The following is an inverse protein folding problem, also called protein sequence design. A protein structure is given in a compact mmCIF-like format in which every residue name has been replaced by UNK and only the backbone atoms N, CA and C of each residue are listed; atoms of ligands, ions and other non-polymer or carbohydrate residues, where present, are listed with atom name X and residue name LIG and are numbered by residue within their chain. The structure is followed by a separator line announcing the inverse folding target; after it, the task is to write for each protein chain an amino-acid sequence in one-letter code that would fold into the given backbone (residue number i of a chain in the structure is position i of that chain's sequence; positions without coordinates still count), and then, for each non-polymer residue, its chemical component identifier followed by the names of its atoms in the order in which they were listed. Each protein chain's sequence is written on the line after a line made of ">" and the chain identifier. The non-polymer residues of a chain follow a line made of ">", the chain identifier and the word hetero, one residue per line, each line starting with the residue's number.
data_IF_648492430978
#
_entry.id   IF_648492430978
#
_cell.length_a   1.000
_cell.length_b   1.000
_cell.length_c   1.000
_cell.angle_alpha   90.00
_cell.angle_beta   90.00
_cell.angle_gamma   90.00
#
_symmetry.space_group_name_H-M   'P 1'
#
loop_
_entity.id
_entity.type
_entity.pdbx_description
1 polymer ?
#
# COMPACT_ATOMS: atom_id res chain seq x y z
N UNK A 1 -1.09 1.08 -63.19
CA UNK A 1 -1.86 0.13 -62.62
C UNK A 1 -0.06 -0.31 -61.75
N UNK A 2 -0.09 0.16 -60.32
CA UNK A 2 1.10 0.16 -59.55
C UNK A 2 0.58 -1.39 -58.63
N UNK A 3 1.49 -2.40 -58.81
CA UNK A 3 1.21 -3.55 -58.33
C UNK A 3 2.41 -3.56 -57.00
N UNK A 4 1.13 -3.53 -55.92
CA UNK A 4 1.66 -3.24 -54.67
C UNK A 4 2.54 -4.49 -54.07
N UNK A 5 3.42 -4.83 -54.11
CA UNK A 5 4.44 -5.84 -53.61
C UNK A 5 3.49 -6.42 -52.07
N UNK A 6 3.15 -7.02 -51.65
CA UNK A 6 3.23 -7.28 -49.77
C UNK A 6 4.39 -7.87 -49.35
N UNK A 7 5.02 -7.30 -49.11
CA UNK A 7 6.11 -7.46 -47.93
C UNK A 7 5.90 -8.88 -47.33
N UNK A 8 6.19 -10.07 -47.21
CA UNK A 8 6.06 -10.84 -46.89
C UNK A 8 6.53 -10.31 -45.04
N UNK A 9 6.04 -10.02 -44.20
CA UNK A 9 6.52 -9.71 -42.69
C UNK A 9 6.89 -11.38 -41.81
N UNK A 10 8.12 -11.23 -42.28
CA UNK A 10 8.99 -11.87 -41.32
C UNK A 10 7.61 -11.81 -40.04
N UNK A 11 6.96 -12.59 -39.09
CA UNK A 11 6.62 -12.78 -38.49
C UNK A 11 6.81 -13.25 -36.94
N UNK A 12 7.73 -14.30 -37.34
CA UNK A 12 8.40 -15.32 -36.43
C UNK A 12 9.38 -14.12 -35.65
N UNK A 13 9.98 -13.13 -36.02
CA UNK A 13 11.22 -11.70 -35.71
C UNK A 13 10.49 -11.12 -34.49
N UNK A 14 8.80 -11.17 -34.53
CA UNK A 14 7.96 -10.50 -33.86
C UNK A 14 8.01 -11.13 -32.28
N UNK A 15 7.46 -12.53 -32.93
CA UNK A 15 7.21 -13.75 -31.35
C UNK A 15 8.54 -14.14 -31.00
N UNK A 16 9.58 -14.17 -31.33
CA UNK A 16 10.71 -14.33 -30.22
C UNK A 16 11.30 -13.29 -29.55
N UNK A 17 11.02 -11.99 -30.01
CA UNK A 17 11.08 -10.59 -29.40
C UNK A 17 10.53 -10.51 -28.76
N UNK A 18 9.30 -10.89 -28.59
CA UNK A 18 8.10 -10.91 -27.20
C UNK A 18 8.82 -11.86 -26.25
N UNK A 19 8.70 -13.60 -26.87
CA UNK A 19 8.75 -14.46 -25.58
C UNK A 19 10.15 -13.78 -24.96
N UNK A 20 11.19 -13.34 -25.84
CA UNK A 20 13.02 -13.24 -25.28
C UNK A 20 12.32 -11.93 -23.95
N UNK A 21 11.46 -10.73 -24.36
CA UNK A 21 11.57 -9.56 -23.00
C UNK A 21 10.26 -9.92 -22.48
N UNK A 22 8.91 -11.25 -22.75
CA UNK A 22 8.58 -11.52 -21.23
C UNK A 22 9.80 -12.54 -20.06
N UNK A 23 10.67 -12.98 -20.93
CA UNK A 23 11.84 -14.23 -20.15
C UNK A 23 12.61 -13.34 -19.97
N UNK A 24 12.93 -12.13 -19.91
CA UNK A 24 14.04 -10.92 -19.27
C UNK A 24 13.35 -10.46 -18.08
N UNK A 25 11.47 -9.82 -18.16
CA UNK A 25 11.00 -9.05 -17.48
C UNK A 25 10.71 -10.06 -15.96
N UNK A 26 10.93 -11.63 -16.56
CA UNK A 26 10.46 -12.67 -15.68
C UNK A 26 11.60 -12.88 -14.51
N UNK A 27 12.78 -12.63 -15.47
CA UNK A 27 14.27 -12.42 -14.68
C UNK A 27 14.43 -11.66 -13.66
N UNK A 28 13.93 -10.61 -14.13
CA UNK A 28 14.04 -8.88 -13.59
C UNK A 28 13.15 -9.02 -12.34
N UNK A 29 12.01 -9.56 -12.78
CA UNK A 29 10.56 -9.58 -11.21
C UNK A 29 11.49 -10.63 -10.41
N UNK A 30 11.43 -11.79 -10.70
CA UNK A 30 12.22 -12.54 -10.15
C UNK A 30 13.32 -12.51 -9.13
N UNK A 31 14.81 -11.48 -9.50
CA UNK A 31 15.47 -11.42 -8.67
C UNK A 31 15.62 -10.28 -8.02
N UNK A 32 14.30 -9.46 -8.28
CA UNK A 32 14.23 -8.21 -7.31
C UNK A 32 13.15 -9.23 -6.04
N UNK A 33 12.29 -9.65 -6.49
CA UNK A 33 11.82 -10.51 -5.36
C UNK A 33 12.52 -11.03 -4.11
N UNK A 34 13.82 -12.24 -4.89
CA UNK A 34 15.18 -12.89 -4.33
C UNK A 34 15.60 -11.38 -3.49
N UNK A 35 15.52 -10.64 -3.69
CA UNK A 35 16.56 -9.36 -3.09
C UNK A 35 16.29 -9.23 -2.27
N UNK A 36 14.75 -8.77 -2.37
CA UNK A 36 13.91 -7.96 -1.48
C UNK A 36 13.36 -8.97 -0.21
N UNK A 37 13.38 -10.42 -0.44
CA UNK A 37 13.01 -11.29 0.19
C UNK A 37 13.94 -11.44 1.23
N UNK A 38 15.43 -11.46 0.76
CA UNK A 38 16.93 -11.71 1.33
C UNK A 38 17.28 -10.75 1.82
N UNK A 39 16.58 -9.34 2.00
CA UNK A 39 17.00 -8.44 2.68
C UNK A 39 16.40 -8.62 4.27
N UNK A 40 15.13 -8.74 3.61
CA UNK A 40 14.42 -8.46 4.87
C UNK A 40 14.42 -10.00 5.85
N UNK A 41 14.63 -10.81 5.11
CA UNK A 41 15.45 -12.23 5.74
C UNK A 41 16.91 -11.74 6.99
N UNK A 42 17.15 -11.14 6.19
CA UNK A 42 18.86 -10.35 6.64
C UNK A 42 18.44 -9.60 7.75
N UNK A 43 17.34 -8.70 7.63
CA UNK A 43 17.23 -7.52 8.83
C UNK A 43 16.74 -8.72 9.96
N UNK A 44 15.87 -9.24 10.01
CA UNK A 44 15.07 -10.36 11.10
C UNK A 44 16.30 -11.03 11.56
N UNK A 45 17.30 -11.59 11.33
CA UNK A 45 18.17 -12.41 11.57
C UNK A 45 19.16 -11.44 12.70
N UNK A 46 19.03 -9.80 12.39
CA UNK A 46 19.60 -9.04 13.20
C UNK A 46 18.95 -8.84 14.29
N UNK A 47 17.52 -8.66 14.31
CA UNK A 47 16.54 -7.46 15.26
C UNK A 47 15.00 -7.74 14.77
N UNK A 48 14.15 -8.10 15.48
CA UNK A 48 12.81 -8.25 15.45
C UNK A 48 12.20 -6.91 14.93
N UNK A 49 12.80 -6.11 15.58
CA UNK A 49 12.27 -4.37 15.08
C UNK A 49 12.98 -4.14 13.80
N UNK A 50 14.03 -4.67 13.48
CA UNK A 50 15.07 -4.11 12.22
C UNK A 50 13.75 -4.65 11.50
N UNK A 51 13.56 -6.42 11.29
CA UNK A 51 12.99 -7.03 10.54
C UNK A 51 11.51 -6.72 10.18
N UNK A 52 10.92 -5.98 10.96
CA UNK A 52 9.36 -5.33 11.24
C UNK A 52 9.42 -4.05 10.10
N UNK A 53 10.84 -3.62 10.17
CA UNK A 53 10.70 -1.95 9.45
C UNK A 53 10.86 -2.55 8.38
N UNK A 54 11.57 -3.55 7.75
CA UNK A 54 12.58 -3.93 6.68
C UNK A 54 10.71 -4.54 5.89
N UNK A 55 10.11 -5.29 6.36
CA UNK A 55 8.81 -5.82 6.15
C UNK A 55 7.54 -4.40 5.59
N UNK A 56 7.81 -3.65 6.73
CA UNK A 56 6.55 -2.75 6.02
C UNK A 56 7.22 -1.76 5.19
N UNK A 57 8.38 -1.66 5.03
CA UNK A 57 9.16 -0.75 3.60
C UNK A 57 9.02 -1.29 2.58
N UNK A 58 9.18 -2.60 2.52
CA UNK A 58 8.44 -3.76 1.30
C UNK A 58 7.59 -3.74 0.80
N UNK A 59 6.17 -3.68 1.80
CA UNK A 59 4.53 -3.88 1.53
C UNK A 59 3.82 -3.05 1.32
N UNK A 60 4.89 -1.53 2.12
CA UNK A 60 4.04 -0.23 1.56
C UNK A 60 3.95 0.30 0.36
N UNK A 61 4.89 0.16 -0.15
CA UNK A 61 4.66 0.94 -2.15
C UNK A 61 3.46 0.02 -2.59
N UNK A 62 3.53 -1.64 -2.07
CA UNK A 62 2.44 -2.59 -2.85
C UNK A 62 1.31 -2.66 -2.25
N UNK A 63 1.03 -1.60 -0.86
CA UNK A 63 -0.09 -1.39 -0.45
C UNK A 63 -1.10 0.08 -1.13
N UNK A 64 -0.20 0.69 -0.84
CA UNK A 64 -0.07 2.33 -2.12
C UNK A 64 -0.81 1.61 -3.44
N UNK A 65 0.09 1.09 -3.96
CA UNK A 65 -0.30 0.80 -5.38
C UNK A 65 -1.39 -0.25 -5.85
N UNK A 66 -2.04 -1.41 -4.94
CA UNK A 66 -3.24 -1.63 -5.18
C UNK A 66 -4.28 -0.77 -5.05
N UNK A 67 -4.65 0.20 -3.94
CA UNK A 67 -5.19 1.38 -3.85
C UNK A 67 -5.29 2.04 -5.13
N UNK A 68 -4.27 2.56 -5.66
CA UNK A 68 -4.04 3.71 -6.83
C UNK A 68 -4.50 2.94 -8.29
N UNK A 69 -3.90 1.68 -8.23
CA UNK A 69 -3.65 0.84 -9.51
C UNK A 69 -5.67 0.52 -9.33
N UNK A 70 -6.38 -0.43 -8.77
CA UNK A 70 -7.63 -0.78 -8.31
C UNK A 70 -8.21 -0.01 -8.27
N UNK A 71 -8.24 0.27 -6.68
CA UNK A 71 -9.50 0.79 -5.80
C UNK A 71 -9.81 2.12 -6.59
N UNK A 72 -8.93 3.08 -6.14
CA UNK A 72 -9.17 5.19 -6.95
C UNK A 72 -9.99 4.75 -8.00
N UNK A 73 -9.05 3.85 -9.07
CA UNK A 73 -9.88 3.79 -10.69
C UNK A 73 -11.44 2.92 -10.63
N UNK A 74 -11.93 2.21 -9.98
CA UNK A 74 -12.96 2.03 -10.11
C UNK A 74 -14.36 3.33 -10.01
N UNK A 75 -14.42 2.64 -10.73
CA UNK A 75 -15.51 4.14 -11.21
C UNK A 75 -17.25 3.72 -11.17
N UNK A 76 -17.61 3.20 -9.54
CA UNK A 76 -19.04 3.08 -9.21
C UNK A 76 -19.87 4.63 -9.64
N UNK A 77 -20.91 4.40 -10.08
CA UNK A 77 -21.65 5.79 -10.41
C UNK A 77 -22.10 6.48 -9.33
N UNK A 78 -21.66 7.63 -9.01
CA UNK A 78 -22.05 8.08 -7.44
C UNK A 78 -22.39 9.42 -7.67
N UNK A 79 -23.62 9.56 -8.22
CA UNK A 79 -24.23 10.90 -7.78
C UNK A 79 -24.25 11.20 -6.39
N UNK A 80 -23.84 12.48 -6.04
CA UNK A 80 -23.71 13.18 -4.90
C UNK A 80 -22.68 13.61 -3.86
N UNK A 81 -21.87 14.42 -3.84
CA UNK A 81 -20.85 14.60 -2.83
C UNK A 81 -19.59 14.37 -3.11
N UNK A 82 -18.29 15.29 -3.72
CA UNK A 82 -17.16 16.06 -4.13
C UNK A 82 -16.39 15.94 -2.74
N UNK A 83 -16.35 14.70 -2.64
CA UNK A 83 -15.01 14.70 -1.62
C UNK A 83 -14.41 13.45 -2.26
N UNK A 84 -13.20 14.19 -3.44
CA UNK A 84 -12.14 12.73 -3.69
C UNK A 84 -11.86 12.16 -2.75
N UNK A 85 -12.53 10.32 -3.18
CA UNK A 85 -11.86 9.26 -2.08
C UNK A 85 -10.57 9.03 -1.57
N UNK A 86 -9.69 9.83 -2.22
CA UNK A 86 -8.47 10.15 -2.02
C UNK A 86 -7.91 10.66 -0.65
N UNK A 87 -8.72 11.86 -0.78
CA UNK A 87 -8.82 12.72 0.26
C UNK A 87 -8.76 11.79 1.74
N UNK A 88 -9.45 10.81 2.07
CA UNK A 88 -9.76 9.61 2.75
C UNK A 88 -8.65 8.73 2.98
N UNK A 89 -8.07 8.44 1.94
CA UNK A 89 -6.96 7.40 2.27
C UNK A 89 -5.79 8.33 2.46
N UNK A 90 -5.66 9.67 2.53
CA UNK A 90 -4.58 10.50 3.06
C UNK A 90 -4.44 10.87 4.39
N UNK A 91 -5.56 11.36 4.58
CA UNK A 91 -6.15 11.82 5.70
C UNK A 91 -6.22 10.55 6.47
N UNK A 92 -6.53 8.84 6.22
CA UNK A 92 -6.34 8.47 7.40
C UNK A 92 -4.81 7.31 7.15
N UNK A 93 -4.42 7.75 6.50
CA UNK A 93 -2.83 7.50 6.62
C UNK A 93 -1.93 8.17 7.57
N UNK A 94 -1.87 10.01 7.22
CA UNK A 94 -1.34 10.54 8.21
C UNK A 94 -2.10 10.34 9.16
N UNK A 95 -3.38 10.22 9.41
CA UNK A 95 -4.05 10.09 11.26
C UNK A 95 -3.48 8.91 12.16
N UNK A 96 -3.23 7.68 11.79
CA UNK A 96 -2.40 6.19 11.68
C UNK A 96 -1.14 7.07 11.88
N UNK A 97 -0.07 7.78 11.22
CA UNK A 97 0.94 7.80 11.12
C UNK A 97 1.27 8.86 12.82
N UNK A 98 0.28 9.76 12.85
CA UNK A 98 0.61 10.21 13.76
C UNK A 98 -0.01 10.06 15.03
N UNK A 99 -1.08 8.76 15.23
CA UNK A 99 -1.54 8.36 16.39
C UNK A 99 -0.38 7.37 17.11
N UNK A 100 0.41 6.60 15.86
CA UNK A 100 1.28 5.43 16.24
C UNK A 100 3.01 6.32 16.46
N UNK A 101 2.85 7.91 16.18
CA UNK A 101 4.36 8.27 16.28
C UNK A 101 4.06 9.22 17.70
N UNK A 102 2.51 9.14 18.20
CA UNK A 102 2.27 9.80 19.64
C UNK A 102 2.97 9.16 20.80
N UNK A 103 2.12 7.83 20.91
CA UNK A 103 2.49 6.38 21.58
C UNK A 103 4.07 6.01 21.41
N UNK A 104 5.06 5.98 20.58
CA UNK A 104 6.02 5.69 20.67
C UNK A 104 7.07 6.69 21.53
N UNK A 105 7.25 8.28 21.35
CA UNK A 105 7.61 9.33 22.20
C UNK A 105 7.38 9.33 23.43
N UNK A 106 5.97 8.95 23.62
CA UNK A 106 5.41 9.13 25.14
C UNK A 106 5.15 7.90 25.69
N UNK A 107 5.75 7.93 26.80
CA UNK A 107 5.48 6.36 27.60
C UNK A 107 4.47 7.41 29.02
N UNK A 108 3.09 7.38 28.21
CA UNK A 108 2.34 8.46 29.10
C UNK A 108 1.36 7.30 29.84
N UNK A 109 1.60 6.71 30.73
CA UNK A 109 1.35 5.88 31.58
C UNK A 109 0.01 6.38 32.31
N UNK A 110 -0.47 7.56 32.16
CA UNK A 110 -1.60 7.83 33.09
C UNK A 110 -2.95 8.47 32.19
N UNK A 111 -2.95 8.41 30.85
CA UNK A 111 -4.07 8.79 30.37
C UNK A 111 -4.41 7.66 28.84
N UNK A 112 -5.38 7.05 28.34
CA UNK A 112 -5.53 6.61 27.10
C UNK A 112 -5.46 6.93 26.19
N UNK A 113 -4.61 7.44 25.81
CA UNK A 113 -4.40 8.61 24.31
C UNK A 113 -5.08 7.48 23.17
N UNK A 114 -4.31 6.55 23.02
CA UNK A 114 -4.36 5.93 22.09
C UNK A 114 -5.32 4.92 21.57
N UNK A 115 -6.33 4.12 23.06
CA UNK A 115 -7.61 3.41 23.11
C UNK A 115 -8.37 4.89 22.26
N UNK A 116 -8.30 5.90 23.18
CA UNK A 116 -8.99 7.12 22.64
C UNK A 116 -9.09 7.31 21.41
N UNK A 117 -7.76 7.39 20.89
CA UNK A 117 -7.37 7.82 19.06
C UNK A 117 -7.96 6.60 18.42
N UNK A 118 -7.76 5.29 18.49
CA UNK A 118 -8.12 3.99 18.23
C UNK A 118 -9.66 4.08 18.06
N UNK A 119 -10.08 4.38 19.16
CA UNK A 119 -11.54 4.35 19.21
C UNK A 119 -11.83 5.29 18.49
N UNK A 120 -11.75 6.27 18.50
CA UNK A 120 -12.19 7.55 17.74
C UNK A 120 -12.06 7.46 16.02
N UNK A 121 -10.90 6.34 15.96
CA UNK A 121 -10.77 6.47 14.03
C UNK A 121 -11.95 5.11 13.83
N UNK A 122 -12.29 4.32 14.58
CA UNK A 122 -13.25 3.35 14.32
C UNK A 122 -14.70 3.92 14.48
N UNK A 123 -14.47 5.00 15.63
CA UNK A 123 -15.78 5.46 14.87
C UNK A 123 -16.06 6.21 13.83
N UNK A 124 -15.16 7.14 13.51
CA UNK A 124 -14.87 7.58 12.38
C UNK A 124 -15.22 7.01 10.84
N UNK A 125 -14.73 5.87 11.19
CA UNK A 125 -14.42 4.37 9.80
C UNK A 125 -16.54 3.70 9.88
N UNK A 126 -17.00 3.64 11.24
CA UNK A 126 -18.43 3.70 11.38
C UNK A 126 -19.15 4.65 10.80
N UNK A 127 -19.22 5.99 11.26
CA UNK A 127 -19.78 7.04 11.11
C UNK A 127 -20.14 7.43 9.60
N UNK A 128 -18.69 7.03 8.95
CA UNK A 128 -18.87 6.92 7.33
C UNK A 128 -19.73 5.69 6.75
N UNK A 129 -20.09 4.65 7.50
CA UNK A 129 -20.51 3.28 6.96
C UNK A 129 -22.18 3.50 7.13
N UNK A 130 -22.13 4.64 8.28
CA UNK A 130 -23.60 4.72 8.90
C UNK A 130 -24.87 5.00 7.68
N UNK A 131 -24.11 6.31 6.48
CA UNK A 131 -24.99 6.81 5.66
C UNK A 131 -24.31 6.61 4.22
N UNK A 132 -25.08 5.46 3.89
CA UNK A 132 -25.20 5.33 1.94
C UNK A 132 -23.62 4.65 2.11
N UNK A 133 -23.51 3.28 1.69
CA UNK A 133 -23.31 2.28 0.74
C UNK A 133 -21.71 2.14 0.29
N UNK A 134 -21.00 3.27 0.75
CA UNK A 134 -19.78 3.67 0.16
C UNK A 134 -18.85 2.70 0.42
N UNK A 135 -19.02 1.41 0.40
CA UNK A 135 -17.75 0.60 0.33
C UNK A 135 -16.02 0.82 -0.22
N UNK A 136 -16.13 1.88 -1.13
CA UNK A 136 -14.98 2.61 -1.84
C UNK A 136 -14.57 3.45 -0.58
N UNK A 137 -15.47 4.18 0.23
CA UNK A 137 -14.80 4.95 1.16
C UNK A 137 -14.30 4.30 2.09
N UNK A 138 -14.81 3.45 2.91
CA UNK A 138 -14.31 2.38 4.01
C UNK A 138 -13.33 1.15 3.25
N UNK A 139 -13.37 1.18 2.31
CA UNK A 139 -11.83 0.46 1.63
C UNK A 139 -11.12 1.21 1.36
N UNK A 140 -11.38 2.78 1.44
CA UNK A 140 -9.92 3.79 1.21
C UNK A 140 -9.46 4.29 2.80
N UNK A 141 -10.47 3.97 3.74
CA UNK A 141 -10.21 4.49 5.17
C UNK A 141 -9.00 3.42 5.74
N UNK A 142 -9.61 1.57 5.29
CA UNK A 142 -8.87 0.60 5.99
C UNK A 142 -7.25 0.45 5.10
N UNK A 143 -7.55 1.03 3.44
CA UNK A 143 -6.16 1.14 3.25
C UNK A 143 -4.99 2.21 3.52
N UNK A 144 -5.67 3.28 3.81
CA UNK A 144 -5.52 4.04 4.82
C UNK A 144 -4.58 3.64 5.59
N UNK A 145 -5.41 3.48 6.69
CA UNK A 145 -4.95 3.11 8.40
C UNK A 145 -3.96 1.90 8.36
N UNK A 146 -3.78 1.14 7.17
CA UNK A 146 -2.79 0.15 6.80
C UNK A 146 -1.45 0.71 6.24
N UNK A 147 -1.71 1.53 5.37
CA UNK A 147 -0.50 2.15 4.71
C UNK A 147 0.36 3.38 5.96
N UNK A 148 -0.56 3.82 7.06
CA UNK A 148 -0.51 4.73 7.69
C UNK A 148 0.43 3.77 8.99
N UNK A 149 0.05 2.90 9.26
CA UNK A 149 0.26 1.73 10.36
C UNK A 149 2.00 1.28 9.25
N UNK A 150 1.91 0.90 8.30
CA UNK A 150 3.06 0.78 7.38
C UNK A 150 4.40 1.95 8.03
N UNK A 151 3.85 3.00 7.08
CA UNK A 151 4.78 4.33 7.51
C UNK A 151 5.27 4.54 8.70
N UNK A 152 4.31 4.72 9.94
CA UNK A 152 4.52 4.61 11.08
C UNK A 152 5.66 3.48 11.65
N UNK A 153 5.50 2.30 11.39
CA UNK A 153 6.51 1.03 11.89
C UNK A 153 8.36 1.97 10.92
N UNK A 154 7.99 2.20 9.95
CA UNK A 154 8.93 2.71 9.25
C UNK A 154 9.84 3.50 9.88
N UNK A 155 9.32 4.75 10.09
CA UNK A 155 9.92 5.73 10.47
C UNK A 155 10.07 5.89 11.66
N UNK A 156 9.15 5.53 12.98
CA UNK A 156 9.03 5.48 14.13
C UNK A 156 9.78 4.21 14.63
N UNK A 157 9.70 3.24 14.06
CA UNK A 157 10.02 1.28 14.42
C UNK A 157 8.60 1.26 15.00
N UNK A 158 9.36 -0.01 15.95
CA UNK A 158 8.63 -0.81 16.82
C UNK A 158 9.46 -0.83 18.18
N UNK A 159 8.52 -0.25 19.20
CA UNK A 159 9.12 -0.07 20.91
C UNK A 159 9.17 -1.55 21.31
N UNK A 160 10.13 -2.38 21.30
CA UNK A 160 10.30 -3.61 21.97
C UNK A 160 9.84 -3.86 23.15
N UNK A 161 9.15 -2.43 24.32
CA UNK A 161 8.76 -2.28 25.26
C UNK A 161 7.07 -2.41 25.51
N UNK A 162 6.43 -2.29 24.62
CA UNK A 162 5.21 -2.27 24.05
C UNK A 162 4.64 -3.96 23.50
N UNK A 163 5.85 -4.73 24.00
CA UNK A 163 5.07 -6.20 23.93
C UNK A 163 5.33 -7.02 25.14
#
# INVERSE_FOLDING_TARGET
>A
MQTRRRQPSNDWTKGSKGIASFFVLFLAVGFLLYQLSSSVLFAMSYSSGAGARSLAAALFPLTVLIYLGFIARIQIPTRESRAPIINSFIVFLLWTMLVLGVDITNETAYFPIEELLYSLTLAAMLWRYKYRGQFKALVACCYGVLAGTMAAVIVFGINPAAM
#
